data_IF_377110988162
#
_entry.id   IF_377110988162
#
_cell.length_a   1.000
_cell.length_b   1.000
_cell.length_c   1.000
_cell.angle_alpha   90.00
_cell.angle_beta   90.00
_cell.angle_gamma   90.00
#
_symmetry.space_group_name_H-M   'P 1'
#
loop_
_entity.id
_entity.type
_entity.pdbx_description
1 polymer ?
#
# COMPACT_ATOMS: atom_id res chain seq x y z
N UNK A 1 -2.81 -4.39 -3.41
CA UNK A 1 -1.37 -5.27 -4.08
C UNK A 1 -0.42 -5.09 -3.36
N UNK A 2 0.74 -6.27 -3.51
CA UNK A 2 1.37 -5.79 -2.93
C UNK A 2 2.89 -6.02 -3.96
N UNK A 3 3.70 -5.25 -3.81
CA UNK A 3 5.39 -5.33 -4.81
C UNK A 3 5.59 -6.62 -5.34
N UNK A 4 5.35 -6.64 -6.60
CA UNK A 4 5.68 -7.48 -7.42
C UNK A 4 6.45 -7.08 -8.86
N UNK A 5 7.51 -7.50 -8.95
CA UNK A 5 8.33 -6.76 -10.21
C UNK A 5 8.30 -7.69 -11.40
N UNK A 6 8.14 -8.74 -11.45
CA UNK A 6 8.04 -9.63 -12.38
C UNK A 6 6.96 -9.52 -13.72
N UNK A 7 7.01 -9.95 -14.83
CA UNK A 7 7.02 -9.07 -15.92
C UNK A 7 5.24 -9.56 -16.12
N UNK A 8 5.04 -11.05 -15.61
CA UNK A 8 3.39 -10.67 -15.53
C UNK A 8 2.53 -10.23 -14.60
N UNK A 9 3.21 -9.96 -13.57
CA UNK A 9 2.60 -9.20 -12.36
C UNK A 9 2.63 -7.62 -12.70
N UNK A 10 3.62 -7.49 -13.30
CA UNK A 10 3.40 -5.45 -14.47
C UNK A 10 2.41 -5.23 -15.21
N UNK A 11 2.08 -6.71 -15.98
CA UNK A 11 1.18 -6.82 -16.61
C UNK A 11 -0.44 -6.86 -16.23
N UNK A 12 -0.44 -7.72 -15.15
CA UNK A 12 -1.63 -7.79 -14.40
C UNK A 12 -1.67 -6.07 -14.20
N UNK A 13 -1.38 -5.49 -13.64
CA UNK A 13 -1.26 -4.09 -12.79
C UNK A 13 -2.16 -2.90 -14.03
N UNK A 14 -1.25 -3.30 -15.23
CA UNK A 14 -2.01 -2.72 -15.96
C UNK A 14 -3.09 -3.14 -16.89
N UNK A 15 -3.67 -4.21 -16.95
CA UNK A 15 -5.08 -4.95 -17.21
C UNK A 15 -5.90 -4.45 -16.13
N UNK A 16 -5.77 -4.41 -14.55
CA UNK A 16 -6.74 -4.10 -13.49
C UNK A 16 -7.20 -2.77 -13.72
N UNK A 17 -6.07 -1.82 -14.31
CA UNK A 17 -6.79 -0.19 -14.93
C UNK A 17 -7.83 -0.11 -15.68
N UNK A 18 -6.71 -0.92 -16.97
CA UNK A 18 -7.45 -0.82 -18.46
C UNK A 18 -8.45 -1.35 -18.43
N UNK A 19 -9.07 -2.37 -17.94
CA UNK A 19 -10.49 -2.92 -17.20
C UNK A 19 -11.59 -2.30 -16.72
N UNK A 20 -10.85 -1.26 -15.88
CA UNK A 20 -11.79 -0.24 -15.43
C UNK A 20 -11.68 -0.85 -13.68
N UNK A 21 -10.77 -1.17 -12.91
CA UNK A 21 -11.10 -1.86 -11.98
C UNK A 21 -9.90 -0.67 -10.71
N UNK A 22 -10.00 -0.92 -9.89
CA UNK A 22 -9.41 0.11 -9.43
C UNK A 22 -8.14 -0.26 -8.49
N UNK A 23 -7.18 0.00 -8.70
CA UNK A 23 -5.85 -0.37 -7.90
C UNK A 23 -5.36 -0.11 -6.59
N UNK A 24 -5.08 -0.85 -5.47
CA UNK A 24 -5.39 -0.48 -3.97
C UNK A 24 -3.92 -1.16 -3.76
N UNK A 25 -3.27 -0.08 -3.27
CA UNK A 25 -1.94 -0.31 -2.48
C UNK A 25 -1.99 -1.28 -0.77
N UNK A 26 -1.00 -2.08 -0.86
CA UNK A 26 -0.92 -3.15 0.48
C UNK A 26 0.64 -3.75 0.87
N UNK A 27 1.18 -2.63 1.44
CA UNK A 27 2.56 -2.17 1.53
C UNK A 27 3.24 -3.43 -0.44
N UNK A 28 4.91 -2.65 -0.38
CA UNK A 28 5.78 -3.21 -1.19
C UNK A 28 6.20 -4.60 -0.64
N UNK A 29 6.55 -5.01 0.90
CA UNK A 29 7.48 -6.13 1.61
C UNK A 29 6.08 -7.11 2.22
N UNK A 30 5.14 -6.55 2.41
CA UNK A 30 4.50 -6.95 3.49
C UNK A 30 5.08 -8.03 4.76
N UNK A 31 5.94 -7.01 5.06
CA UNK A 31 6.80 -7.56 6.23
C UNK A 31 6.44 -7.49 7.33
N UNK A 32 5.61 -7.19 8.08
CA UNK A 32 5.16 -6.40 9.55
C UNK A 32 5.81 -5.88 10.40
N UNK A 33 7.09 -6.45 10.66
CA UNK A 33 8.27 -6.42 11.52
C UNK A 33 8.88 -5.09 10.78
N UNK A 34 9.36 -5.22 9.22
CA UNK A 34 9.82 -3.67 8.66
C UNK A 34 9.14 -2.66 8.64
N UNK A 35 7.59 -2.91 8.26
CA UNK A 35 6.84 -1.72 7.54
C UNK A 35 6.42 -1.00 9.12
N UNK A 36 6.16 -1.71 10.13
CA UNK A 36 6.01 -1.39 11.08
C UNK A 36 6.33 -0.34 12.39
N UNK A 37 8.20 -1.16 11.87
CA UNK A 37 8.96 -0.58 12.98
C UNK A 37 9.26 1.14 13.46
N UNK A 38 8.68 1.65 12.52
CA UNK A 38 8.65 3.44 12.52
C UNK A 38 8.01 3.85 11.18
N UNK A 39 7.62 5.05 11.72
CA UNK A 39 7.24 6.07 10.42
C UNK A 39 7.99 5.95 9.02
N UNK A 40 9.33 6.14 9.06
CA UNK A 40 10.14 5.81 8.05
C UNK A 40 10.02 5.04 7.09
N UNK A 41 10.14 3.70 8.06
CA UNK A 41 10.11 2.06 7.38
C UNK A 41 8.95 2.61 6.47
N UNK A 42 7.60 2.62 6.94
CA UNK A 42 6.86 2.47 6.23
C UNK A 42 6.57 3.49 5.30
N UNK A 43 7.29 4.76 5.20
CA UNK A 43 7.43 5.31 4.08
C UNK A 43 8.26 4.99 3.17
N UNK A 44 9.50 4.34 3.32
CA UNK A 44 10.21 3.42 2.54
C UNK A 44 9.38 2.65 1.72
N UNK A 45 9.01 1.72 2.55
CA UNK A 45 8.13 0.69 1.78
C UNK A 45 6.45 1.33 0.91
N UNK A 46 6.00 2.44 1.43
CA UNK A 46 4.76 2.73 0.85
C UNK A 46 5.38 3.44 -0.40
N UNK A 47 6.25 4.56 -0.51
CA UNK A 47 6.68 5.20 -1.41
C UNK A 47 7.60 4.37 -2.68
N UNK A 48 8.03 3.12 -2.41
CA UNK A 48 8.66 2.21 -2.96
C UNK A 48 7.47 1.51 -4.27
N UNK A 49 6.44 0.87 -3.31
CA UNK A 49 5.50 0.74 -4.18
C UNK A 49 4.53 1.59 -4.91
N UNK A 50 4.71 2.92 -4.49
CA UNK A 50 4.20 4.06 -5.39
C UNK A 50 4.49 4.53 -6.58
N UNK A 51 5.44 4.75 -6.56
CA UNK A 51 6.55 4.72 -7.41
C UNK A 51 6.60 3.56 -8.51
N UNK A 52 6.79 2.43 -8.15
CA UNK A 52 6.64 1.32 -9.04
C UNK A 52 5.77 1.26 -9.92
N UNK A 53 4.30 1.88 -9.29
CA UNK A 53 2.68 1.55 -9.91
C UNK A 53 2.71 2.95 -10.56
N UNK A 54 3.52 4.14 -10.46
CA UNK A 54 3.57 5.06 -10.99
C UNK A 54 3.87 4.78 -12.85
N UNK A 55 5.19 4.42 -12.03
CA UNK A 55 6.20 3.47 -13.77
C UNK A 55 5.36 2.91 -14.33
N UNK A 56 4.38 1.89 -14.00
CA UNK A 56 3.69 0.53 -14.56
C UNK A 56 2.21 1.19 -15.33
N UNK A 57 1.56 1.88 -14.46
CA UNK A 57 -0.25 2.29 -14.77
C UNK A 57 0.11 4.14 -14.94
N UNK A 58 0.97 4.68 -14.45
CA UNK A 58 0.73 6.18 -15.43
C UNK A 58 0.30 7.13 -13.91
N UNK A 59 0.09 6.48 -13.25
CA UNK A 59 -0.63 7.55 -12.05
C UNK A 59 -0.66 6.93 -10.78
N UNK A 60 -0.69 7.69 -9.88
CA UNK A 60 -0.68 7.43 -8.10
C UNK A 60 -1.41 6.77 -8.08
N UNK A 61 -1.52 5.54 -7.58
CA UNK A 61 -2.99 5.54 -6.39
C UNK A 61 -2.94 5.76 -5.02
N UNK A 62 -4.33 5.86 -4.83
CA UNK A 62 -4.86 6.62 -3.28
C UNK A 62 -5.49 5.81 -2.73
N UNK A 63 -5.59 4.45 -2.95
CA UNK A 63 -6.53 3.44 -1.99
C UNK A 63 -4.96 2.60 -1.40
N UNK A 64 -5.21 2.46 -0.24
CA UNK A 64 -3.96 1.71 0.73
C UNK A 64 -5.01 0.63 1.69
N UNK A 65 -4.72 -0.49 1.71
CA UNK A 65 -4.94 -1.39 2.78
C UNK A 65 -4.12 -1.56 3.60
N UNK A 66 -3.89 -1.65 4.97
CA UNK A 66 -3.17 -2.05 6.09
C UNK A 66 -2.78 -3.29 6.48
N UNK A 67 -1.21 -4.22 5.65
CA UNK A 67 -1.09 -5.65 6.45
C UNK A 67 -1.88 -5.48 7.35
N UNK A 68 -2.35 -6.74 7.92
CA UNK A 68 -3.26 -7.18 8.95
C UNK A 68 -4.26 -6.02 9.40
N UNK A 69 -4.54 -5.44 8.70
CA UNK A 69 -5.66 -4.24 9.13
C UNK A 69 -5.32 -2.77 9.79
N UNK A 70 -6.28 -1.92 10.13
CA UNK A 70 -5.81 -0.92 10.83
C UNK A 70 -5.98 -0.90 12.28
N UNK A 71 -6.85 -2.27 12.75
CA UNK A 71 -7.36 -1.83 14.18
C UNK A 71 -6.40 -3.38 14.62
N UNK A 72 -5.64 -3.59 13.90
CA UNK A 72 -4.98 -5.13 14.59
C UNK A 72 -3.93 -4.35 15.31
N UNK A 73 -3.46 -5.33 16.38
CA UNK A 73 -2.34 -5.42 17.41
C UNK A 73 -0.62 -5.61 17.25
N UNK A 74 -0.87 -5.89 15.47
CA UNK A 74 1.05 -5.86 15.05
C UNK A 74 1.36 -4.77 15.46
N UNK A 75 1.10 -3.40 15.53
CA UNK A 75 1.74 -2.42 16.18
C UNK A 75 0.89 -1.92 17.79
N UNK A 76 2.00 -2.73 19.21
CA UNK A 76 1.77 -2.06 20.35
C UNK A 76 1.48 -1.00 20.67
N UNK A 77 2.17 0.09 19.30
CA UNK A 77 1.95 1.60 19.47
C UNK A 77 0.54 2.05 19.12
N UNK A 78 -0.13 0.84 18.55
CA UNK A 78 -1.32 1.82 17.30
C UNK A 78 -0.63 2.00 16.31
N UNK A 79 -1.62 2.42 15.40
CA UNK A 79 -1.94 2.16 13.52
C UNK A 79 -1.55 4.10 13.28
N UNK A 80 -2.04 4.86 14.75
CA UNK A 80 -2.39 5.88 14.17
C UNK A 80 -0.94 6.79 13.81
N UNK A 81 0.03 6.89 13.58
CA UNK A 81 0.82 7.31 12.91
C UNK A 81 0.91 7.09 11.24
N UNK A 82 0.49 5.77 11.14
CA UNK A 82 0.67 5.75 9.58
C UNK A 82 -0.63 6.04 8.58
N UNK A 83 -1.54 5.98 9.77
CA UNK A 83 -3.02 6.58 9.24
C UNK A 83 -2.77 8.01 9.27
N UNK A 84 -2.22 8.44 9.82
CA UNK A 84 -1.65 10.24 9.63
C UNK A 84 -0.94 10.33 8.34
N UNK A 85 0.16 9.57 8.60
CA UNK A 85 1.02 9.60 7.46
C UNK A 85 0.40 9.34 5.65
N UNK A 86 -0.63 8.62 5.74
CA UNK A 86 -1.63 8.19 4.42
C UNK A 86 -2.39 9.85 4.53
N UNK A 87 -3.12 10.00 5.47
CA UNK A 87 -3.87 11.45 5.07
C UNK A 87 -3.01 12.12 4.78
N UNK A 88 -2.02 12.84 5.10
CA UNK A 88 -1.03 13.56 4.96
C UNK A 88 -0.24 13.31 3.69
N UNK A 89 -0.51 12.27 2.95
CA UNK A 89 -0.18 11.98 1.55
C UNK A 89 -1.85 11.95 0.52
N UNK A 90 -2.75 12.62 1.41
CA UNK A 90 -4.20 12.09 0.64
C UNK A 90 -4.23 10.59 -0.09
N UNK A 91 -4.58 9.86 0.62
CA UNK A 91 -4.12 8.26 0.71
C UNK A 91 -5.34 7.85 2.02
N UNK A 92 -6.61 7.69 1.03
CA UNK A 92 -7.74 7.00 1.77
C UNK A 92 -7.35 5.21 1.96
N UNK A 93 -7.50 4.67 3.41
CA UNK A 93 -7.56 3.59 3.66
C UNK A 93 -8.49 3.01 3.63
N UNK A 94 -8.82 0.97 3.57
CA UNK A 94 -10.19 0.67 3.94
C UNK A 94 -9.71 -0.90 4.91
N UNK A 95 -10.55 -1.13 5.44
CA UNK A 95 -10.77 -2.21 6.23
C UNK A 95 -11.61 -2.90 5.75
N UNK A 96 -12.04 -4.09 6.34
CA UNK A 96 -13.78 -5.06 6.05
C UNK A 96 -14.25 -5.50 7.20
N UNK A 97 -15.48 -5.79 6.60
CA UNK A 97 -16.64 -6.18 7.85
C UNK A 97 -17.53 -7.32 8.04
N UNK A 98 -17.25 -8.21 6.76
CA UNK A 98 -18.25 -9.50 6.33
C UNK A 98 -17.38 -10.53 7.63
#
# INVERSE_FOLDING_TARGET
>A
MVGKTDDESKEAYRRIVEEGHTLGMHSYSHDYDQIYRSVDDFDKDFTKLWDLLYDIIGYRPRIYRFPGGSANQVNPDGMEKFIRYLNDKSVVYFDWNV
#
